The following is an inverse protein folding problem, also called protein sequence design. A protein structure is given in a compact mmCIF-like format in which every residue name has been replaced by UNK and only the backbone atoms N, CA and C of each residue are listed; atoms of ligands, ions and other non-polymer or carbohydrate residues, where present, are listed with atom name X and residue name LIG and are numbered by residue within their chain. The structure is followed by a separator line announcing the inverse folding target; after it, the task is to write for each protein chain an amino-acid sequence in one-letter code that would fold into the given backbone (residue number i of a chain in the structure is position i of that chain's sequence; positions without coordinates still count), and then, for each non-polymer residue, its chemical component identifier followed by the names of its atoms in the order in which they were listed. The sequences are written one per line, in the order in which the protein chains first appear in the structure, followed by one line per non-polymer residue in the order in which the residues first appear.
data_IF_323663186623
#
_entry.id   IF_323663186623
#
_cell.length_a   1.000
_cell.length_b   1.000
_cell.length_c   1.000
_cell.angle_alpha   90.00
_cell.angle_beta   90.00
_cell.angle_gamma   90.00
#
_symmetry.space_group_name_H-M   'P 1'
#
loop_
_entity.id
_entity.type
_entity.pdbx_description
1 polymer ?
#
# COMPACT_ATOMS: atom_id res chain seq x y z
N UNK A 1 -10.32 -27.41 38.18
CA UNK A 1 -10.01 -26.59 38.20
C UNK A 1 -9.33 -26.81 36.50
N UNK A 2 -10.07 -26.27 35.68
CA UNK A 2 -9.42 -26.17 33.82
C UNK A 2 -8.56 -24.91 33.15
N UNK A 3 -6.90 -25.51 33.10
CA UNK A 3 -6.72 -24.73 32.82
C UNK A 3 -7.24 -24.09 31.42
N UNK A 4 -7.66 -22.70 31.39
CA UNK A 4 -8.07 -21.91 30.38
C UNK A 4 -6.77 -21.75 30.02
N UNK A 5 -5.58 -21.88 29.66
CA UNK A 5 -4.47 -21.85 28.73
C UNK A 5 -4.86 -21.74 27.16
N UNK A 6 -6.04 -20.02 26.89
CA UNK A 6 -5.80 -19.88 25.54
C UNK A 6 -4.31 -19.23 25.44
N UNK A 7 -4.01 -20.08 24.57
CA UNK A 7 -2.82 -19.50 24.04
C UNK A 7 -3.19 -18.63 23.17
N UNK A 8 -3.14 -17.00 23.51
CA UNK A 8 -3.37 -15.90 22.74
C UNK A 8 -1.88 -16.10 21.49
N UNK A 9 -2.37 -16.42 20.71
CA UNK A 9 -1.69 -16.66 19.43
C UNK A 9 -0.87 -15.36 19.27
N UNK A 10 -0.02 -14.81 19.61
CA UNK A 10 0.42 -13.24 19.36
C UNK A 10 0.49 -13.06 18.25
N UNK A 11 -0.54 -11.76 17.58
CA UNK A 11 -0.34 -11.46 15.88
C UNK A 11 0.78 -11.65 15.70
N UNK A 12 1.26 -12.29 14.88
CA UNK A 12 2.22 -12.24 13.71
C UNK A 12 2.72 -11.06 13.15
N UNK A 13 3.75 -11.01 12.57
CA UNK A 13 4.14 -9.89 11.67
C UNK A 13 3.71 -10.03 10.20
N UNK A 14 3.44 -11.64 10.16
CA UNK A 14 3.65 -11.93 8.60
C UNK A 14 2.66 -11.16 7.42
N UNK A 15 1.35 -11.16 7.96
CA UNK A 15 0.04 -10.35 7.53
C UNK A 15 0.48 -8.87 7.23
N UNK A 16 1.06 -8.56 7.95
CA UNK A 16 1.36 -6.97 7.93
C UNK A 16 2.54 -6.85 6.50
N UNK A 17 3.79 -7.82 6.67
CA UNK A 17 4.20 -8.15 5.68
C UNK A 17 4.23 -8.37 4.06
N UNK A 18 3.30 -9.09 4.52
CA UNK A 18 2.29 -9.45 3.03
C UNK A 18 1.40 -7.92 2.43
N UNK A 19 0.62 -7.48 3.07
CA UNK A 19 0.44 -6.35 2.73
C UNK A 19 1.05 -5.02 2.39
N UNK A 20 2.35 -5.14 2.93
CA UNK A 20 3.48 -4.27 2.34
C UNK A 20 4.06 -4.80 1.42
N UNK A 21 3.75 -5.45 0.67
CA UNK A 21 4.34 -5.90 -0.53
C UNK A 21 3.71 -6.21 -1.79
N UNK A 22 2.39 -6.45 -1.29
CA UNK A 22 1.43 -5.94 -1.98
C UNK A 22 0.90 -4.76 -2.25
N UNK A 23 0.86 -3.59 -1.23
CA UNK A 23 0.65 -2.38 -1.46
C UNK A 23 1.74 -1.28 -2.21
N UNK A 24 2.85 -1.80 -1.76
CA UNK A 24 4.17 -1.08 -2.18
C UNK A 24 4.32 -1.42 -3.71
N UNK A 25 3.85 -2.82 -3.62
CA UNK A 25 4.74 -3.21 -5.60
C UNK A 25 3.42 -2.95 -5.74
N UNK A 26 2.21 -2.56 -5.82
CA UNK A 26 1.06 -2.52 -6.53
C UNK A 26 1.13 -1.07 -6.80
N UNK A 27 1.46 -0.03 -6.11
CA UNK A 27 1.62 1.49 -6.15
C UNK A 27 2.81 1.88 -7.54
N UNK A 28 4.18 0.97 -7.21
CA UNK A 28 5.24 0.75 -7.90
C UNK A 28 4.45 0.22 -9.45
N UNK A 29 3.66 -1.21 -9.94
CA UNK A 29 3.27 -0.77 -10.97
C UNK A 29 2.26 0.05 -11.68
N UNK A 30 1.43 0.78 -10.78
CA UNK A 30 0.26 1.80 -11.28
C UNK A 30 1.05 2.90 -11.60
N UNK A 31 2.75 3.65 -10.35
CA UNK A 31 3.54 4.09 -11.50
C UNK A 31 4.23 3.74 -12.80
N UNK A 32 4.67 2.63 -12.86
CA UNK A 32 5.05 1.62 -13.97
C UNK A 32 4.16 2.21 -15.57
N UNK A 33 3.19 1.89 -15.17
CA UNK A 33 2.20 2.02 -16.23
C UNK A 33 2.04 3.61 -16.56
N UNK A 34 1.53 4.52 -15.21
CA UNK A 34 1.42 5.92 -15.62
C UNK A 34 2.84 6.22 -16.45
N UNK A 35 4.02 5.81 -15.90
CA UNK A 35 5.29 5.92 -17.08
C UNK A 35 5.08 5.35 -18.66
N UNK A 36 4.57 4.55 -18.85
CA UNK A 36 4.36 3.95 -20.09
C UNK A 36 4.34 4.66 -21.20
N UNK A 37 5.11 4.67 -22.26
CA UNK A 37 5.30 5.31 -23.61
C UNK A 37 3.78 5.39 -24.38
N UNK A 38 3.01 4.11 -23.93
CA UNK A 38 2.03 4.28 -24.33
C UNK A 38 0.98 5.44 -24.33
N UNK A 39 1.09 5.22 -22.43
CA UNK A 39 -0.32 6.41 -22.33
C UNK A 39 0.29 7.63 -22.08
N UNK A 40 1.56 7.91 -21.89
CA UNK A 40 2.45 9.07 -22.40
C UNK A 40 1.79 10.07 -23.82
N UNK A 41 2.27 9.22 -24.92
CA UNK A 41 1.77 9.26 -26.66
C UNK A 41 -0.15 9.64 -26.45
N UNK A 42 -0.64 8.70 -25.66
CA UNK A 42 -1.55 9.20 -25.95
C UNK A 42 -2.32 10.57 -25.05
N UNK A 43 -1.59 11.62 -24.21
CA UNK A 43 -1.87 12.73 -23.56
C UNK A 43 -1.35 13.66 -24.74
N UNK A 44 -0.58 13.31 -25.34
CA UNK A 44 -0.03 14.24 -26.50
C UNK A 44 -0.69 14.39 -27.63
N UNK A 45 -1.41 13.12 -27.86
CA UNK A 45 -1.99 13.19 -29.21
C UNK A 45 -3.93 13.88 -29.08
N UNK A 46 -4.44 13.27 -27.82
CA UNK A 46 -5.88 13.80 -27.49
C UNK A 46 -5.81 15.05 -26.87
N UNK A 47 -4.64 15.68 -26.03
CA UNK A 47 -4.90 16.71 -25.16
C UNK A 47 -5.73 16.71 -24.09
N UNK A 48 -6.87 15.46 -23.92
CA UNK A 48 -7.99 14.99 -23.25
C UNK A 48 -7.06 14.07 -22.19
N UNK A 49 -7.21 13.95 -21.04
CA UNK A 49 -6.92 12.62 -20.04
C UNK A 49 -7.64 11.69 -20.38
N UNK A 50 -6.96 10.69 -20.92
CA UNK A 50 -7.50 9.40 -21.43
C UNK A 50 -8.26 8.66 -20.08
N UNK A 51 -8.74 7.88 -20.27
CA UNK A 51 -9.44 6.84 -19.41
C UNK A 51 -8.69 5.91 -18.76
N UNK A 52 -7.26 5.46 -19.42
CA UNK A 52 -6.28 5.02 -18.95
C UNK A 52 -5.86 5.75 -17.64
N UNK A 53 -5.76 6.92 -18.33
CA UNK A 53 -4.65 7.84 -17.29
C UNK A 53 -5.38 8.03 -16.42
N UNK A 54 -7.10 8.77 -16.23
CA UNK A 54 -7.85 8.47 -15.25
C UNK A 54 -7.68 7.29 -14.09
N UNK A 55 -7.54 6.11 -14.61
CA UNK A 55 -7.56 5.28 -13.99
C UNK A 55 -6.34 4.43 -13.26
N UNK A 56 -5.19 4.95 -13.89
CA UNK A 56 -3.59 4.65 -13.27
C UNK A 56 -2.92 5.70 -12.99
N UNK A 57 -3.26 6.70 -13.01
CA UNK A 57 -2.93 7.86 -12.24
C UNK A 57 -1.77 9.21 -12.90
N UNK A 58 -2.03 9.52 -14.27
CA UNK A 58 -0.55 10.22 -14.29
C UNK A 58 -0.03 10.94 -13.68
N UNK A 59 1.73 11.12 -13.50
CA UNK A 59 2.37 12.29 -12.85
C UNK A 59 2.67 11.20 -11.45
N UNK A 60 2.57 10.07 -11.14
CA UNK A 60 2.50 9.51 -9.59
C UNK A 60 4.11 9.40 -9.81
N UNK A 61 4.49 10.78 -8.64
CA UNK A 61 5.66 11.30 -8.48
C UNK A 61 6.12 10.90 -6.92
N UNK A 62 5.66 9.49 -6.82
CA UNK A 62 5.86 8.75 -5.39
C UNK A 62 7.31 8.20 -4.76
N UNK A 63 7.90 7.46 -6.02
CA UNK A 63 9.34 6.93 -6.31
C UNK A 63 9.96 7.99 -6.59
N UNK A 64 9.58 9.21 -7.31
CA UNK A 64 10.33 10.16 -8.02
C UNK A 64 10.11 10.50 -9.21
N UNK A 65 10.45 10.87 -10.58
CA UNK A 65 9.85 12.19 -11.61
C UNK A 65 9.31 11.15 -12.33
N UNK A 66 10.30 10.12 -12.68
CA UNK A 66 9.96 8.89 -13.99
C UNK A 66 10.90 8.04 -13.54
N UNK A 67 10.30 6.73 -13.96
CA UNK A 67 11.27 5.65 -14.12
C UNK A 67 12.84 5.89 -14.62
N UNK A 68 12.74 6.43 -15.48
CA UNK A 68 13.59 6.73 -16.79
C UNK A 68 14.83 7.29 -16.21
N UNK A 69 14.23 8.54 -14.93
CA UNK A 69 15.31 9.44 -14.19
C UNK A 69 16.22 8.82 -13.09
N UNK A 70 15.29 7.45 -12.45
CA UNK A 70 16.12 6.44 -12.03
C UNK A 70 17.18 5.74 -12.53
N UNK A 71 17.14 5.66 -13.91
CA UNK A 71 18.22 4.79 -14.09
C UNK A 71 19.63 5.87 -15.08
N UNK A 72 19.08 7.18 -14.77
CA UNK A 72 20.26 8.48 -15.46
C UNK A 72 20.53 9.02 -14.45
N UNK A 73 19.58 8.93 -12.95
CA UNK A 73 20.70 10.14 -12.01
C UNK A 73 20.68 9.10 -10.70
N UNK A 74 21.62 8.65 -10.03
CA UNK A 74 21.75 7.95 -8.85
C UNK A 74 21.14 9.05 -7.57
N UNK A 75 21.13 10.15 -7.75
CA UNK A 75 20.23 10.73 -6.58
C UNK A 75 18.82 10.80 -6.58
N UNK A 76 18.15 10.24 -7.70
CA UNK A 76 16.92 9.65 -7.99
C UNK A 76 16.59 8.45 -7.64
N UNK A 77 17.67 7.24 -7.98
CA UNK A 77 17.87 5.82 -7.24
C UNK A 77 17.26 5.73 -5.74
N UNK A 78 18.61 6.69 -5.14
CA UNK A 78 18.14 6.64 -3.51
C UNK A 78 17.22 7.37 -2.96
N UNK A 79 16.40 8.73 -3.33
CA UNK A 79 15.02 9.28 -3.21
C UNK A 79 14.18 7.73 -3.40
N UNK A 80 14.15 6.92 -4.75
CA UNK A 80 12.93 6.01 -4.64
C UNK A 80 13.14 4.90 -3.73
N UNK A 81 14.60 4.56 -3.22
CA UNK A 81 14.87 3.30 -2.65
C UNK A 81 14.67 3.52 -0.84
N UNK A 82 14.96 4.54 -0.56
CA UNK A 82 14.08 5.59 0.87
C UNK A 82 12.64 5.84 0.52
N UNK A 83 11.98 6.09 -0.18
CA UNK A 83 10.85 6.46 0.00
C UNK A 83 10.31 4.95 -0.16
N UNK A 84 10.41 4.03 -1.42
CA UNK A 84 10.05 2.99 -1.10
C UNK A 84 9.97 1.90 0.32
N UNK A 85 11.06 1.97 1.22
CA UNK A 85 11.82 1.39 2.36
C UNK A 85 10.35 2.26 3.66
N UNK A 86 10.21 3.40 3.38
CA UNK A 86 9.57 4.38 4.40
C UNK A 86 7.98 3.83 3.89
N UNK A 87 7.56 4.07 3.08
CA UNK A 87 6.19 3.61 2.52
C UNK A 87 5.92 1.89 3.42
N UNK A 88 6.65 0.61 2.79
CA UNK A 88 7.11 -0.06 3.09
C UNK A 88 6.39 -0.29 5.03
N UNK A 89 7.39 0.35 5.23
CA UNK A 89 7.45 0.11 6.84
C UNK A 89 6.09 0.97 7.66
N UNK A 90 5.56 1.94 6.98
CA UNK A 90 4.49 3.13 7.13
C UNK A 90 3.00 1.70 7.20
N UNK A 91 2.82 1.15 5.48
CA UNK A 91 2.18 0.32 5.27
C UNK A 91 2.10 -0.74 6.30
N UNK A 92 3.17 -1.54 6.61
CA UNK A 92 3.34 -2.78 7.51
C UNK A 92 2.70 -2.39 8.83
N UNK A 93 3.12 -1.53 9.20
CA UNK A 93 2.99 -1.03 10.58
C UNK A 93 1.79 -0.64 10.83
N UNK A 94 0.71 -0.09 9.58
CA UNK A 94 -0.66 0.22 9.40
C UNK A 94 -1.78 -1.09 9.47
N UNK A 95 -1.23 -1.61 8.75
CA UNK A 95 -2.23 -2.86 8.81
C UNK A 95 -1.55 -4.06 9.58
N UNK A 96 -0.42 -4.24 10.53
CA UNK A 96 -0.20 -4.76 11.26
C UNK A 96 -0.95 -3.93 12.22
N UNK A 97 -1.30 -3.40 12.72
CA UNK A 97 -1.77 -2.60 14.16
C UNK A 97 -3.30 -2.77 13.61
N UNK A 98 -3.73 -2.39 12.63
CA UNK A 98 -5.32 -2.30 11.82
C UNK A 98 -5.58 -3.89 11.58
N UNK A 99 -5.07 -4.98 11.01
CA UNK A 99 -5.31 -6.54 11.14
C UNK A 99 -5.26 -6.95 12.40
N UNK A 100 -4.68 -6.49 13.53
CA UNK A 100 -4.53 -7.20 14.91
C UNK A 100 -6.06 -7.47 15.53
N UNK A 101 -7.33 -6.24 15.39
CA UNK A 101 -8.11 -6.74 15.94
C UNK A 101 -9.36 -7.03 14.57
N UNK A 102 -8.99 -7.45 13.22
CA UNK A 102 -9.78 -8.04 12.89
C UNK A 102 -10.20 -9.74 12.29
N UNK A 103 -11.12 -9.64 12.77
CA UNK A 103 -11.68 -10.96 12.60
C UNK A 103 -12.03 -12.02 11.37
N UNK A 104 -11.60 -13.03 11.20
CA UNK A 104 -11.47 -13.42 9.64
C UNK A 104 -12.30 -13.19 8.70
N UNK A 105 -13.78 -12.89 8.90
CA UNK A 105 -15.08 -12.23 8.25
C UNK A 105 -14.76 -10.94 7.88
N UNK A 106 -13.92 -10.23 8.68
CA UNK A 106 -13.84 -8.89 8.42
C UNK A 106 -12.96 -8.55 7.22
N UNK A 107 -13.32 -8.54 5.88
CA UNK A 107 -12.57 -8.60 4.66
C UNK A 107 -13.06 -7.64 4.42
N UNK A 108 -13.97 -6.35 4.31
CA UNK A 108 -14.62 -4.92 4.00
C UNK A 108 -13.28 -4.13 4.90
N UNK A 109 -13.41 -4.95 6.70
CA UNK A 109 -12.27 -3.55 7.35
C UNK A 109 -10.86 -3.59 7.09
N UNK A 110 -10.20 -5.13 6.55
CA UNK A 110 -9.05 -5.50 5.47
C UNK A 110 -8.70 -4.29 4.54
N UNK A 111 -9.72 -4.31 3.94
CA UNK A 111 -9.67 -3.46 2.50
C UNK A 111 -9.45 -1.81 2.60
N UNK A 112 -10.42 -1.56 4.03
CA UNK A 112 -10.64 0.31 4.62
C UNK A 112 -8.56 0.39 4.64
N UNK A 113 -8.15 -0.86 5.78
CA UNK A 113 -7.33 -0.21 6.25
C UNK A 113 -6.22 -0.25 5.66
N UNK A 114 -5.86 -1.57 4.09
CA UNK A 114 -5.39 -1.36 3.46
C UNK A 114 -5.42 0.17 2.51
N UNK A 115 -6.59 -0.01 2.33
CA UNK A 115 -6.74 1.57 1.62
C UNK A 115 -6.26 2.93 2.45
N UNK A 116 -6.62 3.31 3.35
CA UNK A 116 -6.10 3.40 4.23
C UNK A 116 -4.34 4.02 4.29
N UNK A 117 -3.84 2.55 4.33
CA UNK A 117 -2.31 2.50 4.68
C UNK A 117 -2.03 2.85 3.09
N UNK A 118 -2.38 2.62 2.03
CA UNK A 118 -2.19 3.11 0.79
C UNK A 118 -1.69 4.65 0.71
N UNK A 119 -2.92 5.37 1.23
CA UNK A 119 -2.92 6.97 1.29
C UNK A 119 -1.40 7.73 1.95
N UNK A 120 -1.73 6.76 3.49
CA UNK A 120 -0.34 7.26 4.20
C UNK A 120 1.02 7.10 3.24
N UNK A 121 0.98 5.72 2.98
CA UNK A 121 2.08 5.31 2.32
C UNK A 121 2.50 6.72 0.60
N UNK A 122 1.39 6.67 -0.18
CA UNK A 122 1.61 8.00 -1.27
C UNK A 122 1.97 9.09 -0.48
N UNK A 123 1.30 9.34 0.61
CA UNK A 123 1.52 10.91 1.23
C UNK A 123 3.10 10.78 1.47
N UNK A 124 3.49 9.58 2.35
CA UNK A 124 4.94 9.16 3.24
C UNK A 124 6.08 9.47 1.60
N UNK A 125 5.91 8.36 0.69
CA UNK A 125 6.34 8.59 -0.75
C UNK A 125 6.91 10.24 -1.28
N UNK A 126 6.03 10.75 -1.27
CA UNK A 126 6.25 12.52 -1.74
C UNK A 126 6.75 12.92 -0.59
N UNK A 127 6.95 13.11 0.78
CA UNK A 127 7.61 13.63 1.73
C UNK A 127 8.93 13.18 1.90
N UNK A 128 9.48 11.90 1.64
CA UNK A 128 10.49 11.01 1.70
C UNK A 128 11.41 11.81 0.43
N UNK A 129 10.62 11.80 -0.59
CA UNK A 129 11.07 11.97 -1.94
C UNK A 129 11.94 14.04 -1.54
N UNK A 130 10.82 14.66 -1.12
CA UNK A 130 10.78 15.87 -0.94
C UNK A 130 12.15 16.31 -0.09
N UNK A 131 12.04 15.44 0.98
CA UNK A 131 13.43 15.69 1.94
C UNK A 131 14.58 15.16 1.38
N UNK A 132 14.53 14.16 0.95
CA UNK A 132 15.70 13.10 -0.02
C UNK A 132 16.44 14.20 -0.98
N UNK A 133 15.66 14.63 -2.03
CA UNK A 133 16.14 15.98 -2.99
C UNK A 133 16.68 16.81 -2.28
N UNK A 134 15.98 17.88 -1.53
CA UNK A 134 16.22 18.63 -0.37
C UNK A 134 18.13 18.85 0.06
N UNK A 135 18.01 17.29 0.55
CA UNK A 135 19.31 17.14 1.41
C UNK A 135 20.67 16.86 0.60
N UNK A 136 19.94 16.04 -1.25
CA UNK A 136 20.89 16.12 -1.89
C UNK A 136 21.25 17.07 -2.92
N UNK A 137 20.40 18.43 -2.42
CA UNK A 137 20.66 19.67 -3.54
C UNK A 137 21.67 20.40 -3.19
N UNK A 138 22.76 20.45 -4.02
CA UNK A 138 23.91 21.60 -3.59
C UNK A 138 23.46 22.71 -3.13
N UNK A 139 22.06 23.35 -3.25
CA UNK A 139 21.86 24.53 -2.34
C UNK A 139 20.13 24.03 -2.47
N UNK A 140 20.12 23.94 -0.78
CA UNK A 140 18.95 23.55 -0.36
C UNK A 140 18.49 24.28 0.16
N UNK A 141 16.83 24.64 -1.17
CA UNK A 141 16.05 25.75 -0.58
C UNK A 141 14.64 24.96 0.15
N UNK A 142 14.96 25.41 1.79
CA UNK A 142 14.27 24.49 2.51
C UNK A 142 13.00 25.31 2.97
N UNK A 143 12.62 26.37 2.53
CA UNK A 143 11.17 27.31 2.23
C UNK A 143 10.89 26.16 1.38
N UNK A 144 10.94 25.96 0.09
CA UNK A 144 10.19 25.31 -0.95
C UNK A 144 10.54 23.89 -0.40
N UNK A 145 10.83 23.16 0.02
CA UNK A 145 11.16 21.52 0.38
C UNK A 145 9.88 21.72 1.74
N UNK A 146 9.44 22.89 2.82
CA UNK A 146 8.83 22.52 3.84
C UNK A 146 7.34 23.30 3.01
N UNK A 147 6.93 23.90 1.83
CA UNK A 147 5.83 23.94 0.79
C UNK A 147 5.03 22.72 0.73
N UNK A 148 6.90 22.07 0.09
CA UNK A 148 5.82 20.60 -0.51
C UNK A 148 6.01 19.66 0.70
N UNK A 149 6.22 19.37 1.69
CA UNK A 149 6.15 18.59 2.22
C UNK A 149 4.85 19.02 3.41
N UNK A 150 4.02 20.30 3.39
CA UNK A 150 3.19 20.83 4.13
C UNK A 150 2.47 20.29 2.77
N UNK A 151 2.54 20.02 1.63
CA UNK A 151 1.55 19.56 0.69
C UNK A 151 1.11 18.43 0.37
N UNK A 152 2.24 17.51 0.94
CA UNK A 152 2.30 15.86 1.10
C UNK A 152 1.28 15.36 1.47
N UNK A 153 0.83 15.18 2.53
CA UNK A 153 -0.71 14.94 2.91
C UNK A 153 -2.11 15.34 1.82
N UNK A 154 -1.89 16.06 1.23
CA UNK A 154 -2.87 16.74 0.74
C UNK A 154 -2.83 15.53 -0.60
N UNK A 155 -1.56 15.79 -1.67
CA UNK A 155 -1.12 15.30 -2.72
C UNK A 155 -1.26 14.34 -2.82
N UNK A 156 -0.83 13.66 -2.03
CA UNK A 156 -0.39 11.58 -1.67
C UNK A 156 -1.99 10.98 -1.07
N UNK A 157 -2.44 11.79 -0.30
CA UNK A 157 -3.85 11.25 0.38
C UNK A 157 -4.60 11.46 -0.85
N UNK A 158 -5.14 12.59 -1.76
CA UNK A 158 -5.68 12.56 -2.66
C UNK A 158 -5.32 11.48 -3.77
N UNK A 159 -4.30 11.21 -3.99
CA UNK A 159 -4.03 10.25 -5.04
C UNK A 159 -3.61 8.58 -4.08
N UNK A 160 -3.57 8.39 -3.10
CA UNK A 160 -4.29 7.26 -2.39
C UNK A 160 -5.28 7.03 -2.36
N UNK A 161 -6.41 7.92 -2.40
CA UNK A 161 -7.96 7.88 -2.23
C UNK A 161 -8.06 7.08 -3.73
N UNK A 162 -7.57 8.08 -4.66
CA UNK A 162 -7.80 7.89 -6.08
C UNK A 162 -7.53 5.93 -6.44
N UNK A 163 -6.52 5.87 -6.16
CA UNK A 163 -5.77 4.73 -6.79
C UNK A 163 -5.62 3.80 -5.58
N UNK A 164 -5.39 4.20 -4.73
CA UNK A 164 -4.68 3.10 -3.26
C UNK A 164 -5.83 1.76 -3.01
N UNK A 165 -7.37 1.87 -3.82
CA UNK A 165 -8.16 1.24 -3.56
C UNK A 165 -7.48 0.12 -5.01
N UNK A 166 -7.06 -0.02 -5.67
CA UNK A 166 -6.70 -1.23 -7.00
C UNK A 166 -5.78 -2.09 -5.53
N UNK A 167 -4.49 -1.61 -5.39
CA UNK A 167 -3.61 -2.21 -4.37
C UNK A 167 -4.54 -3.27 -3.21
N UNK A 168 -5.40 -2.14 -2.37
CA UNK A 168 -6.25 -2.64 -1.11
C UNK A 168 -7.24 -3.59 -1.79
N UNK A 169 -7.72 -3.98 -2.93
CA UNK A 169 -8.54 -4.75 -3.18
C UNK A 169 -7.37 -6.07 -3.71
N UNK A 170 -6.59 -5.80 -4.07
CA UNK A 170 -5.75 -7.58 -4.14
C UNK A 170 -5.03 -7.63 -2.95
N UNK A 171 -5.10 -6.75 -1.79
CA UNK A 171 -4.91 -7.00 -0.32
C UNK A 171 -6.00 -8.18 0.21
N UNK A 172 -7.23 -7.64 -0.05
CA UNK A 172 -8.44 -8.07 0.75
C UNK A 172 -8.64 -9.50 -0.96
N UNK A 173 -8.11 -9.64 -1.62
CA UNK A 173 -8.09 -11.09 -1.96
C UNK A 173 -7.23 -11.78 -1.44
N UNK A 174 -6.01 -11.55 -1.15
CA UNK A 174 -4.84 -12.15 -1.12
C UNK A 174 -5.52 -12.58 0.96
N UNK A 175 -5.91 -11.56 1.31
CA UNK A 175 -6.60 -11.95 2.59
C UNK A 175 -7.45 -13.03 2.87
N UNK A 176 -8.42 -12.81 2.07
CA UNK A 176 -9.68 -14.07 1.30
C UNK A 176 -9.30 -14.94 1.35
N UNK A 177 -8.20 -15.49 -0.02
CA UNK A 177 -7.48 -16.75 -0.30
C UNK A 177 -6.47 -17.28 0.85
N UNK A 178 -5.83 -16.42 1.86
CA UNK A 178 -5.42 -16.91 2.77
C UNK A 178 -5.99 -17.16 4.02
N UNK A 179 -7.10 -16.89 4.33
CA UNK A 179 -7.84 -17.11 5.62
C UNK A 179 -7.91 -18.33 5.76
N UNK A 180 -7.84 -19.54 6.59
CA UNK A 180 -8.49 -20.63 6.79
C UNK A 180 -9.71 -20.63 6.53
N UNK A 181 -10.35 -21.44 6.59
CA UNK A 181 -11.77 -21.64 5.91
C UNK A 181 -12.31 -22.03 7.09
N UNK A 182 -13.74 -22.01 7.66
CA UNK A 182 -13.91 -22.57 9.18
C UNK A 182 -14.07 -24.04 8.57
N UNK A 183 -13.09 -24.84 9.04
CA UNK A 183 -13.78 -26.25 8.75
C UNK A 183 -15.42 -26.56 9.09
N UNK A 184 -15.84 -27.05 8.00
CA UNK A 184 -17.62 -27.59 7.70
C UNK A 184 -17.58 -29.14 8.55
N UNK A 185 -16.91 -29.52 9.21
CA UNK A 185 -16.42 -30.63 9.82
C UNK A 185 -17.13 -31.11 10.88
N UNK A 186 -17.79 -29.81 11.96
CA UNK A 186 -18.32 -29.97 13.73
C UNK A 186 -19.84 -30.05 13.44
N UNK A 187 -20.28 -31.20 12.11
CA UNK A 187 -21.66 -31.60 12.40
C UNK A 187 -21.20 -32.73 12.16
N UNK A 188 -21.96 -33.94 13.14
CA UNK A 188 -22.64 -35.51 12.67
C UNK A 188 -21.20 -36.01 13.36
N UNK A 189 -20.79 -35.94 14.71
CA UNK A 189 -21.18 -37.19 15.53
C UNK A 189 -22.40 -37.36 15.59
N UNK A 190 -23.09 -38.33 15.50
CA UNK A 190 -24.33 -38.97 16.24
C UNK A 190 -24.17 -39.14 17.95
N UNK A 191 -25.17 -38.73 18.56
CA UNK A 191 -24.88 -39.31 20.31
C UNK A 191 -24.55 -40.90 20.07
N UNK A 192 -23.71 -40.76 21.22
CA UNK A 192 -23.90 -42.03 21.61
C UNK A 192 -24.90 -42.79 22.42
N UNK A 193 -25.16 -44.28 21.77
CA UNK A 193 -26.27 -44.97 22.24
C UNK A 193 -26.24 -45.07 23.62
N UNK A 194 -27.06 -44.72 24.14
CA UNK A 194 -27.20 -45.34 25.90
C UNK A 194 -27.54 -46.11 25.75
N UNK A 195 -27.20 -46.73 26.47
CA UNK A 195 -26.94 -48.76 26.99
C UNK A 195 -27.93 -48.49 28.00
N UNK A 196 -28.96 -49.50 27.89
CA UNK A 196 -29.89 -50.01 28.74
C UNK A 196 -29.40 -50.74 29.70
#
# INVERSE_FOLDING_TARGET
MGDTSVAQSRPTLVPGIAAGLVLVGGIWILQAMASAGAVQDMLERDGVPSFGQNLFGFGLGFFGPDLRALTLHPSYAVGAITATVAMFAVVTGVVWLGGRYVIPSGGLAIFVIAWFASCLACATGIAVNVVVRSALSPSPRLDYAFDLLGAAPRVGGEWGMTYGWIPAGVALLVWILGSPRPSRNVLTSPPAPVGD
#
